data_IF_128506791962
#
_entry.id   IF_128506791962
#
_cell.length_a   1.000
_cell.length_b   1.000
_cell.length_c   1.000
_cell.angle_alpha   90.00
_cell.angle_beta   90.00
_cell.angle_gamma   90.00
#
_symmetry.space_group_name_H-M   'P 1'
#
loop_
_entity.id
_entity.type
_entity.pdbx_description
1 polymer ?
#
# COMPACT_ATOMS: atom_id res chain seq x y z
N UNK A 1 16.76 -4.27 8.09
CA UNK A 1 15.46 -4.33 7.66
C UNK A 1 14.64 -3.07 8.87
N UNK A 2 15.04 -2.07 8.78
CA UNK A 2 14.08 -1.38 9.41
C UNK A 2 12.91 -0.93 8.50
N UNK A 3 11.51 -0.97 9.44
CA UNK A 3 10.79 -0.48 8.74
C UNK A 3 9.69 0.28 9.07
N UNK A 4 8.74 1.26 8.95
CA UNK A 4 7.80 1.89 9.69
C UNK A 4 6.50 1.92 9.27
N UNK A 5 5.44 1.16 10.04
CA UNK A 5 3.99 0.85 9.55
C UNK A 5 2.82 1.40 10.44
N UNK A 6 2.43 2.41 9.95
CA UNK A 6 1.60 3.05 10.67
C UNK A 6 0.01 2.68 10.07
N UNK A 7 -0.71 2.02 11.04
CA UNK A 7 -2.25 1.77 11.02
C UNK A 7 -2.97 3.44 11.05
N UNK A 8 -3.55 3.47 10.53
CA UNK A 8 -4.75 4.94 10.27
C UNK A 8 -6.33 3.46 10.20
N UNK A 9 -6.93 3.94 11.28
CA UNK A 9 -8.15 3.46 11.53
C UNK A 9 -9.42 4.70 11.49
N UNK A 10 -10.42 4.19 10.76
CA UNK A 10 -11.78 5.08 10.83
C UNK A 10 -12.95 4.39 11.63
N UNK A 11 -13.46 5.75 12.38
CA UNK A 11 -14.83 5.18 13.29
C UNK A 11 -15.54 4.91 12.71
N UNK A 12 -16.96 4.76 13.13
CA UNK A 12 -18.30 4.87 12.83
C UNK A 12 -18.79 6.35 12.69
N UNK A 13 -17.89 7.60 13.65
CA UNK A 13 -18.11 8.66 13.56
C UNK A 13 -17.43 9.62 12.40
N UNK A 14 -17.06 8.91 11.26
CA UNK A 14 -15.58 9.28 10.65
C UNK A 14 -14.25 9.69 10.69
N UNK A 15 -14.08 10.24 11.99
CA UNK A 15 -12.99 10.03 12.81
C UNK A 15 -11.90 9.15 12.54
N UNK A 16 -10.79 9.96 12.20
CA UNK A 16 -9.12 9.56 11.97
C UNK A 16 -8.68 9.11 13.36
N UNK A 17 -7.86 7.87 13.44
CA UNK A 17 -6.86 7.42 14.61
C UNK A 17 -5.88 6.94 14.12
N UNK A 18 -4.53 6.74 14.45
CA UNK A 18 -3.37 6.37 14.27
C UNK A 18 -2.65 5.67 15.38
N UNK A 19 -2.19 4.62 14.56
CA UNK A 19 -1.36 3.60 15.79
C UNK A 19 0.17 2.71 14.95
N UNK A 20 1.36 3.28 15.59
CA UNK A 20 2.22 2.11 15.08
C UNK A 20 1.94 0.74 15.45
N UNK A 21 2.30 0.06 14.29
CA UNK A 21 2.24 -1.43 14.17
C UNK A 21 2.86 -2.56 14.11
N UNK A 22 3.12 -3.54 15.27
CA UNK A 22 4.48 -4.13 15.28
C UNK A 22 4.46 -5.14 14.17
N UNK A 23 5.05 -5.61 13.02
CA UNK A 23 4.71 -6.87 12.29
C UNK A 23 5.58 -7.90 12.43
N UNK A 24 6.40 -7.64 13.70
CA UNK A 24 7.41 -8.73 13.78
C UNK A 24 6.94 -10.16 13.83
N UNK A 25 6.67 -11.15 13.52
CA UNK A 25 6.17 -12.36 13.80
C UNK A 25 4.96 -12.83 13.33
N UNK A 26 4.15 -11.59 12.43
CA UNK A 26 3.39 -11.58 11.12
C UNK A 26 4.34 -13.33 10.56
N UNK A 27 3.66 -14.26 9.73
CA UNK A 27 3.95 -15.06 9.00
C UNK A 27 3.17 -15.20 7.56
N UNK A 28 2.10 -14.30 7.34
CA UNK A 28 1.51 -14.17 6.59
C UNK A 28 0.74 -12.97 6.36
N UNK A 29 0.03 -12.42 5.41
CA UNK A 29 -0.88 -11.50 5.41
C UNK A 29 -2.23 -11.67 6.24
N UNK A 30 -2.97 -12.84 6.64
CA UNK A 30 -4.01 -12.66 7.56
C UNK A 30 -3.27 -12.56 9.02
N UNK A 31 -2.01 -12.78 9.80
CA UNK A 31 -1.25 -12.40 10.93
C UNK A 31 -0.94 -11.02 10.98
N UNK A 32 -1.20 -10.26 9.65
CA UNK A 32 -0.92 -8.72 9.78
C UNK A 32 -2.41 -8.12 10.05
N UNK A 33 -3.37 -8.46 9.03
CA UNK A 33 -5.15 -8.33 9.29
C UNK A 33 -5.55 -8.22 10.52
N UNK A 34 -4.89 -9.29 11.10
CA UNK A 34 -5.54 -9.59 12.55
C UNK A 34 -4.96 -8.39 13.56
N UNK A 35 -3.68 -7.96 13.46
CA UNK A 35 -3.04 -6.99 13.92
C UNK A 35 -3.25 -5.58 13.97
N UNK A 36 -3.95 -5.37 12.26
CA UNK A 36 -4.53 -4.20 12.16
C UNK A 36 -6.36 -3.99 12.78
N UNK A 37 -6.73 -5.70 13.13
CA UNK A 37 -7.80 -5.67 13.60
C UNK A 37 -7.92 -5.00 15.15
N UNK A 38 -6.29 -5.92 15.82
CA UNK A 38 -6.17 -4.84 17.15
C UNK A 38 -6.08 -4.20 17.60
N UNK A 39 -6.20 -3.01 16.67
CA UNK A 39 -5.99 -1.42 16.62
C UNK A 39 -7.03 -1.10 17.08
N UNK A 40 -8.46 -1.14 16.19
CA UNK A 40 -9.63 -0.85 16.47
C UNK A 40 -10.27 -2.04 16.11
N UNK A 41 -10.96 -2.98 16.68
CA UNK A 41 -12.19 -3.67 16.29
C UNK A 41 -13.44 -3.69 16.11
N UNK A 42 -13.60 -1.95 16.02
CA UNK A 42 -14.84 -1.57 15.81
C UNK A 42 -14.28 -0.50 14.19
N UNK A 43 -13.58 -0.28 13.70
CA UNK A 43 -13.27 0.61 12.50
C UNK A 43 -14.05 -0.36 11.64
N UNK A 44 -14.47 0.70 10.87
CA UNK A 44 -15.38 0.45 9.08
C UNK A 44 -14.34 0.19 8.35
N UNK A 45 -13.43 0.84 8.34
CA UNK A 45 -12.02 1.12 7.34
C UNK A 45 -10.78 1.14 8.89
N UNK A 46 -9.78 0.16 8.22
CA UNK A 46 -8.60 0.52 8.39
C UNK A 46 -7.47 0.09 7.27
N UNK A 47 -6.43 1.02 7.81
CA UNK A 47 -5.55 1.47 6.51
C UNK A 47 -3.86 1.33 7.30
N UNK A 48 -2.72 0.60 6.60
CA UNK A 48 -1.72 -0.17 6.68
C UNK A 48 -0.90 0.77 6.01
N UNK A 49 -0.27 1.87 6.24
CA UNK A 49 1.28 2.03 5.72
C UNK A 49 2.32 1.64 6.03
N UNK A 50 2.89 0.77 5.34
CA UNK A 50 4.04 0.55 5.59
C UNK A 50 5.63 0.62 4.46
N UNK A 51 6.13 1.21 4.58
CA UNK A 51 7.39 2.05 4.39
C UNK A 51 8.94 1.43 5.03
N UNK A 52 10.01 0.87 3.81
CA UNK A 52 11.06 -0.15 3.99
C UNK A 52 12.22 0.40 3.76
N UNK A 53 12.99 0.96 3.74
CA UNK A 53 14.69 1.08 3.63
C UNK A 53 14.37 2.40 2.67
N UNK A 54 13.02 3.17 3.23
CA UNK A 54 13.29 4.38 2.31
C UNK A 54 13.29 4.41 0.57
N UNK A 55 12.71 3.35 0.91
CA UNK A 55 12.82 2.71 -0.87
C UNK A 55 11.50 1.69 -1.26
N UNK A 56 10.41 1.22 -0.67
CA UNK A 56 9.41 0.45 -1.01
C UNK A 56 8.16 1.14 -0.11
N UNK A 57 7.03 1.11 -0.54
CA UNK A 57 5.72 1.37 0.27
C UNK A 57 5.16 0.37 0.03
N UNK A 58 4.21 -0.58 1.15
CA UNK A 58 3.32 -0.94 1.12
C UNK A 58 1.73 -0.56 1.40
N UNK A 59 1.08 -0.96 0.89
CA UNK A 59 -0.75 -0.02 1.57
C UNK A 59 -1.28 -1.35 1.46
N UNK A 60 -2.27 -1.67 2.94
CA UNK A 60 -3.12 -2.78 2.74
C UNK A 60 -4.03 -2.47 3.34
N UNK A 61 -5.25 -2.52 2.97
CA UNK A 61 -7.05 -1.88 3.35
C UNK A 61 -7.29 -3.28 3.98
N UNK A 62 -7.90 -3.02 4.75
CA UNK A 62 -8.98 -3.73 5.10
C UNK A 62 -10.74 -3.27 5.70
N UNK A 63 -11.42 -3.50 5.04
CA UNK A 63 -13.20 -3.36 5.32
C UNK A 63 -13.60 -4.10 6.12
N UNK A 64 -14.48 -3.92 6.75
CA UNK A 64 -15.02 -4.71 7.68
C UNK A 64 -16.17 -5.55 7.04
N UNK A 65 -15.09 -6.69 7.54
CA UNK A 65 -16.02 -8.09 6.78
C UNK A 65 -15.60 -8.41 5.74
N UNK A 66 -14.66 -7.90 4.66
CA UNK A 66 -13.99 -7.89 3.59
C UNK A 66 -12.51 -8.47 3.74
N UNK A 67 -11.85 -9.39 2.82
CA UNK A 67 -10.75 -9.66 2.70
C UNK A 67 -9.51 -8.05 2.91
N UNK A 68 -8.30 -8.65 3.36
CA UNK A 68 -7.29 -7.44 3.21
C UNK A 68 -6.59 -7.09 1.87
N UNK A 69 -6.87 -6.16 1.11
CA UNK A 69 -6.35 -5.44 -0.31
C UNK A 69 -4.91 -4.87 -0.02
N UNK A 70 -4.18 -5.13 -0.72
CA UNK A 70 -2.80 -4.90 -1.14
C UNK A 70 -2.31 -4.14 -1.86
N UNK A 71 -1.27 -3.44 -1.86
CA UNK A 71 -0.47 -2.49 -2.74
C UNK A 71 0.32 -2.78 -2.65
N UNK A 72 1.61 -3.10 -3.51
CA UNK A 72 2.98 -2.77 -2.99
C UNK A 72 3.38 -2.00 -4.22
N UNK A 73 4.02 -0.79 -3.72
CA UNK A 73 4.96 0.23 -4.93
C UNK A 73 6.22 -0.64 -5.89
N UNK A 74 6.49 -1.65 -5.66
CA UNK A 74 7.67 -2.60 -6.15
C UNK A 74 7.94 -4.16 -6.73
N UNK A 75 7.76 -4.55 -7.34
CA UNK A 75 7.32 -6.42 -7.67
C UNK A 75 9.13 -6.74 -7.27
N UNK A 76 9.69 -6.30 -7.68
CA UNK A 76 11.30 -7.01 -7.56
C UNK A 76 11.52 -6.29 -5.95
N UNK A 77 11.76 -6.22 -5.30
CA UNK A 77 12.13 -5.43 -3.63
C UNK A 77 11.05 -6.46 -3.26
N UNK A 78 9.48 -6.63 -3.64
CA UNK A 78 8.46 -7.28 -2.65
C UNK A 78 9.34 -9.13 -3.19
N UNK A 79 9.82 -9.17 -3.94
CA UNK A 79 10.72 -10.68 -4.40
C UNK A 79 11.82 -10.79 -3.69
N UNK A 80 12.46 -10.24 -3.38
CA UNK A 80 14.04 -9.87 -2.91
C UNK A 80 13.93 -10.23 -1.33
N UNK A 81 13.12 -9.39 -0.33
CA UNK A 81 12.88 -8.96 0.58
C UNK A 81 11.86 -10.04 1.50
N UNK A 82 12.58 -10.33 2.73
CA UNK A 82 10.90 -10.78 3.64
C UNK A 82 9.97 -10.39 3.69
N UNK A 83 9.95 -8.90 4.15
CA UNK A 83 9.08 -8.02 4.34
C UNK A 83 7.98 -8.14 3.16
N UNK A 84 8.84 -7.82 1.72
CA UNK A 84 7.84 -7.82 0.63
C UNK A 84 7.52 -9.07 0.80
N UNK A 85 7.80 -10.51 0.75
CA UNK A 85 7.19 -11.55 0.60
C UNK A 85 5.92 -11.91 1.39
N UNK A 86 6.36 -11.72 3.07
CA UNK A 86 5.24 -11.41 3.92
C UNK A 86 3.73 -10.35 3.46
N UNK A 87 4.37 -9.43 2.90
CA UNK A 87 2.94 -8.34 2.46
C UNK A 87 2.24 -8.97 1.09
N UNK A 88 2.97 -8.89 -0.04
CA UNK A 88 2.80 -9.15 -1.15
C UNK A 88 2.80 -10.62 -1.87
N UNK A 89 3.66 -11.62 -1.37
CA UNK A 89 4.13 -12.85 -1.33
C UNK A 89 2.48 -13.98 -1.96
N UNK A 90 1.73 -13.65 -0.88
CA UNK A 90 0.34 -14.53 -1.37
C UNK A 90 -0.93 -13.88 -2.44
N UNK A 91 -0.51 -12.46 -2.67
CA UNK A 91 -1.21 -12.08 -3.96
C UNK A 91 -0.70 -12.93 -5.19
N UNK A 92 0.40 -13.49 -5.34
CA UNK A 92 0.70 -14.34 -6.22
C UNK A 92 0.21 -15.78 -6.56
N UNK A 93 -0.62 -16.12 -5.11
CA UNK A 93 -1.22 -17.37 -4.98
C UNK A 93 -2.76 -17.05 -5.65
N UNK A 94 -3.02 -15.93 -5.26
CA UNK A 94 -4.58 -15.66 -5.25
C UNK A 94 -4.58 -15.45 -6.60
N UNK A 95 -3.57 -15.06 -7.68
CA UNK A 95 -4.08 -14.96 -9.27
C UNK A 95 -3.81 -16.10 -9.88
N UNK A 96 -2.76 -17.27 -9.04
CA UNK A 96 -2.52 -18.38 -9.97
C UNK A 96 -3.67 -19.69 -9.41
N UNK A 97 -4.93 -19.11 -8.81
CA UNK A 97 -6.07 -19.85 -8.24
C UNK A 97 -7.14 -19.71 -9.75
N UNK A 98 -6.87 -19.08 -10.74
CA UNK A 98 -8.25 -18.74 -11.48
C UNK A 98 -7.46 -17.96 -13.14
N UNK A 99 -7.64 -19.09 -13.76
CA UNK A 99 -6.79 -19.36 -15.54
C UNK A 99 -5.35 -18.71 -15.60
N UNK A 100 -4.39 -19.71 -15.91
CA UNK A 100 -3.66 -19.95 -17.22
C UNK A 100 -4.39 -19.14 -18.70
N UNK A 101 -4.03 -17.77 -18.45
CA UNK A 101 -4.17 -16.58 -19.74
C UNK A 101 -3.02 -16.01 -20.16
N UNK A 102 -2.29 -17.02 -20.55
CA UNK A 102 -1.37 -16.19 -21.30
C UNK A 102 -2.12 -15.22 -22.79
N UNK A 103 -2.23 -13.83 -22.38
CA UNK A 103 -2.75 -13.03 -23.16
C UNK A 103 -1.20 -12.36 -24.05
N UNK A 104 -1.15 -12.37 -25.89
CA UNK A 104 0.22 -11.69 -26.25
C UNK A 104 -0.43 -10.41 -26.68
N UNK A 105 0.71 -9.46 -26.34
CA UNK A 105 1.17 -8.45 -27.81
C UNK A 105 0.44 -6.90 -27.25
N UNK A 106 1.66 -6.07 -27.11
CA UNK A 106 1.39 -4.66 -28.09
C UNK A 106 0.15 -4.13 -27.94
N UNK A 107 0.39 -3.36 -26.63
CA UNK A 107 0.11 -1.38 -26.93
C UNK A 107 0.79 -0.49 -27.63
N UNK A 108 0.17 -0.10 -28.60
CA UNK A 108 0.51 0.85 -29.78
C UNK A 108 0.54 2.22 -28.54
N UNK A 109 1.61 3.02 -28.45
CA UNK A 109 1.41 4.22 -27.52
C UNK A 109 1.49 4.86 -28.34
N UNK A 110 0.68 5.94 -28.67
CA UNK A 110 0.87 7.64 -28.76
C UNK A 110 1.82 8.44 -28.62
N UNK A 111 2.40 9.19 -29.36
CA UNK A 111 3.60 10.17 -28.39
C UNK A 111 3.19 11.31 -28.64
N UNK A 112 2.47 11.84 -27.20
CA UNK A 112 1.57 13.53 -27.38
C UNK A 112 1.67 13.97 -25.90
N UNK A 113 2.15 13.21 -25.13
CA UNK A 113 2.21 13.84 -23.53
C UNK A 113 3.35 13.74 -23.12
N UNK A 114 4.21 14.75 -22.56
CA UNK A 114 5.13 14.73 -21.51
C UNK A 114 5.11 14.55 -20.28
N UNK A 115 4.85 12.77 -19.79
CA UNK A 115 4.64 12.38 -18.85
C UNK A 115 6.45 12.41 -18.15
N UNK A 116 6.39 12.77 -16.79
CA UNK A 116 7.61 12.67 -16.03
C UNK A 116 7.77 11.08 -16.27
N UNK A 117 9.36 11.03 -16.71
CA UNK A 117 10.05 9.86 -16.61
C UNK A 117 9.60 9.04 -15.75
N UNK A 118 8.44 7.94 -14.70
CA UNK A 118 8.59 7.49 -14.06
C UNK A 118 9.77 6.22 -13.82
N UNK A 119 10.81 6.51 -13.13
CA UNK A 119 11.99 4.96 -12.89
C UNK A 119 11.14 3.86 -13.52
N UNK A 120 11.87 3.55 -14.16
CA UNK A 120 12.02 2.30 -15.10
C UNK A 120 12.19 1.24 -14.28
N UNK A 121 12.32 1.18 -13.43
CA UNK A 121 12.78 -0.08 -12.55
C UNK A 121 11.66 -0.54 -11.67
N UNK A 122 10.60 0.88 -11.12
CA UNK A 122 9.50 1.09 -10.21
C UNK A 122 8.43 -0.44 -10.77
N UNK A 123 8.09 -1.51 -10.44
CA UNK A 123 6.88 -2.27 -11.03
C UNK A 123 5.60 -2.58 -10.23
N UNK A 124 5.02 -1.02 -9.96
CA UNK A 124 3.54 -1.81 -8.32
C UNK A 124 3.16 -2.81 -9.07
N UNK A 125 2.88 -3.47 -7.65
CA UNK A 125 1.91 -5.09 -7.70
C UNK A 125 0.71 -4.49 -7.18
N UNK A 126 -0.53 -5.53 -7.31
CA UNK A 126 -1.56 -5.30 -6.27
C UNK A 126 -2.82 -4.57 -6.73
N UNK A 127 -3.24 -3.96 -5.62
CA UNK A 127 -4.65 -3.47 -6.03
C UNK A 127 -4.11 -1.85 -6.09
N UNK A 128 -3.80 -1.01 -7.01
CA UNK A 128 -3.57 0.07 -7.21
C UNK A 128 -5.02 0.87 -6.84
N UNK A 129 -6.41 0.58 -7.01
CA UNK A 129 -7.37 1.47 -6.80
C UNK A 129 -8.08 0.84 -5.48
N UNK A 130 -6.64 1.15 -4.51
CA UNK A 130 -7.39 0.45 -2.81
C UNK A 130 -7.93 1.84 -2.30
N UNK A 131 -7.27 2.51 -2.98
CA UNK A 131 -8.09 4.44 -2.24
C UNK A 131 -8.49 4.84 -3.28
N UNK A 132 -9.07 4.38 -4.10
CA UNK A 132 -10.01 5.17 -5.02
C UNK A 132 -11.17 5.73 -4.42
N UNK A 133 -11.62 5.15 -3.79
CA UNK A 133 -13.55 5.74 -3.30
C UNK A 133 -12.92 6.96 -1.72
N UNK A 134 -11.48 7.11 -1.59
CA UNK A 134 -11.17 7.67 -0.68
C UNK A 134 -10.33 9.04 -1.04
N UNK A 135 -10.48 8.98 -2.40
CA UNK A 135 -10.12 10.06 -3.14
C UNK A 135 -8.64 9.98 -3.83
N UNK A 136 -7.74 9.01 -4.01
CA UNK A 136 -6.54 8.72 -4.34
C UNK A 136 -6.77 7.68 -5.49
N UNK A 137 -6.92 7.90 -6.69
CA UNK A 137 -7.20 6.99 -7.96
C UNK A 137 -5.53 6.13 -8.53
N UNK A 138 -5.92 4.69 -8.55
CA UNK A 138 -4.52 3.96 -8.73
C UNK A 138 -3.90 4.51 -9.81
N UNK A 139 -4.12 5.67 -10.58
CA UNK A 139 -3.48 6.31 -11.33
C UNK A 139 -2.26 7.24 -10.78
N UNK A 140 -2.85 8.12 -9.78
CA UNK A 140 -2.35 9.15 -9.22
C UNK A 140 -1.31 8.49 -8.11
N UNK A 141 -1.80 6.91 -7.40
CA UNK A 141 -1.08 6.35 -6.18
C UNK A 141 0.31 5.80 -6.72
N UNK A 142 0.34 5.48 -8.74
CA UNK A 142 1.33 5.02 -9.17
C UNK A 142 2.36 5.90 -9.52
N UNK A 143 1.68 7.19 -10.01
CA UNK A 143 2.27 8.62 -10.46
C UNK A 143 3.32 9.16 -9.14
N UNK A 144 2.49 8.84 -7.74
CA UNK A 144 3.28 9.32 -6.85
C UNK A 144 4.47 8.35 -6.55
N UNK A 145 4.46 7.06 -6.30
CA UNK A 145 5.45 5.63 -6.18
C UNK A 145 6.60 6.19 -7.38
N UNK A 146 6.10 6.52 -8.26
CA UNK A 146 7.05 6.65 -9.56
C UNK A 146 7.68 8.46 -9.93
N UNK A 147 7.65 8.85 -8.87
CA UNK A 147 7.99 10.38 -8.84
C UNK A 147 9.58 10.30 -8.56
N UNK A 148 10.44 11.11 -9.35
CA UNK A 148 11.48 11.14 -9.33
C UNK A 148 12.22 11.50 -7.90
N UNK A 149 12.92 11.23 -6.86
CA UNK A 149 13.11 11.64 -5.56
C UNK A 149 11.86 11.48 -4.41
N UNK A 150 11.15 11.09 -4.66
CA UNK A 150 10.10 10.85 -3.62
C UNK A 150 10.66 9.70 -2.48
N UNK A 151 10.53 9.88 -1.69
CA UNK A 151 10.04 8.85 -0.74
C UNK A 151 8.84 8.14 -0.52
N UNK A 152 8.68 6.77 -0.24
CA UNK A 152 7.86 6.60 0.64
C UNK A 152 6.95 7.17 1.52
N UNK A 153 7.85 7.75 2.42
CA UNK A 153 7.30 8.83 3.33
C UNK A 153 6.28 9.79 2.61
N UNK A 154 7.30 10.44 1.86
CA UNK A 154 6.24 11.86 1.23
C UNK A 154 5.33 10.94 0.46
N UNK A 155 4.94 9.89 -0.07
CA UNK A 155 4.35 9.21 -0.89
C UNK A 155 2.63 9.08 0.31
N UNK A 156 2.98 8.60 1.09
CA UNK A 156 2.34 8.35 2.36
C UNK A 156 1.75 9.55 3.17
N UNK A 157 2.55 10.68 3.14
CA UNK A 157 2.31 11.81 3.67
C UNK A 157 1.16 12.79 2.58
N UNK A 158 1.33 12.59 1.35
CA UNK A 158 0.80 12.73 0.20
C UNK A 158 -0.77 12.37 0.23
N UNK A 159 -1.02 11.11 0.62
CA UNK A 159 -2.23 10.57 0.42
C UNK A 159 -3.00 10.64 1.73
N UNK A 160 -2.26 10.63 2.87
CA UNK A 160 -2.85 11.18 3.86
C UNK A 160 -4.06 12.30 4.44
N UNK A 161 -2.87 13.38 3.60
CA UNK A 161 -3.23 14.69 3.21
C UNK A 161 -4.33 14.70 2.35
N UNK A 162 -4.70 13.74 1.31
CA UNK A 162 -6.34 13.24 0.30
C UNK A 162 -6.77 13.03 1.32
N UNK A 163 -6.98 11.86 2.35
CA UNK A 163 -7.42 10.62 3.02
C UNK A 163 -8.12 11.68 4.14
N UNK A 164 -7.15 13.23 4.49
CA UNK A 164 -7.78 13.53 6.04
C UNK A 164 -6.86 12.99 6.99
N UNK A 165 -6.01 12.42 7.49
CA UNK A 165 -5.14 11.58 8.22
C UNK A 165 -3.87 12.47 8.62
N UNK A 166 -3.71 12.99 7.98
CA UNK A 166 -2.05 13.15 7.64
C UNK A 166 -1.61 13.48 9.29
N UNK A 167 -2.17 14.41 10.25
CA UNK A 167 -1.54 15.10 11.25
C UNK A 167 -1.74 13.97 12.09
N UNK A 168 -2.42 12.71 12.18
CA UNK A 168 -2.27 11.82 12.76
C UNK A 168 -1.50 10.51 12.69
N UNK A 169 -1.03 10.25 11.29
CA UNK A 169 0.76 10.04 10.82
C UNK A 169 1.32 10.61 11.17
N UNK A 170 1.56 11.86 11.00
CA UNK A 170 2.80 12.04 11.21
C UNK A 170 3.10 12.91 12.86
N UNK A 171 2.18 12.49 13.99
CA UNK A 171 2.54 12.16 15.62
C UNK A 171 3.21 11.13 15.75
N UNK A 172 3.12 10.05 14.64
CA UNK A 172 3.68 8.79 14.92
C UNK A 172 5.45 8.74 14.76
N UNK A 173 5.73 9.36 13.78
CA UNK A 173 7.21 10.12 13.36
C UNK A 173 7.99 10.88 14.26
N UNK A 174 7.14 11.58 15.24
CA UNK A 174 7.75 12.77 16.43
C UNK A 174 8.16 11.78 17.20
N UNK A 175 8.21 10.18 17.58
CA UNK A 175 8.05 9.47 19.12
C UNK A 175 9.46 8.44 19.16
#
# INVERSE_FOLDING_TARGET
MSYFAAAVVRDDGGGWTAAEVNLRGAVDVDGVADRLRDVDPNADLSLLFVEAEDEYLVILRLDEGEDLRVFGSDSAYAEETRLGALLVGDLKASVTGLDEIEEPGVSDSDPGSEQPAADPEADPVGDADLLADLGVSGSRLIALCGHEGMLPADVTAEACTVLGCADEVEELREV
#
